data_IF_438301341187
#
_entry.id   IF_438301341187
#
_cell.length_a   1.000
_cell.length_b   1.000
_cell.length_c   1.000
_cell.angle_alpha   90.00
_cell.angle_beta   90.00
_cell.angle_gamma   90.00
#
_symmetry.space_group_name_H-M   'P 1'
#
loop_
_entity.id
_entity.type
_entity.pdbx_description
1 polymer ?
#
# COMPACT_ATOMS: atom_id res chain seq x y z
N UNK A 1 -16.15 -10.98 -14.01
CA UNK A 1 -16.59 -11.14 -12.56
C UNK A 1 -15.88 -10.32 -11.54
N UNK A 2 -16.01 -8.97 -11.65
CA UNK A 2 -15.19 -7.80 -11.17
C UNK A 2 -15.80 -7.38 -10.25
N UNK A 3 -15.35 -7.48 -8.44
CA UNK A 3 -15.91 -6.54 -7.98
C UNK A 3 -15.14 -6.18 -6.63
N UNK A 4 -13.57 -6.81 -5.90
CA UNK A 4 -13.23 -6.74 -4.99
C UNK A 4 -11.98 -7.22 -5.38
N UNK A 5 -10.86 -6.63 -6.09
CA UNK A 5 -9.87 -7.24 -6.79
C UNK A 5 -8.47 -6.20 -5.46
N UNK A 6 -9.22 -4.64 -5.59
CA UNK A 6 -8.77 -3.88 -4.32
C UNK A 6 -9.56 -3.11 -3.55
N UNK A 7 -9.47 -2.81 -2.54
CA UNK A 7 -10.14 -1.96 -1.68
C UNK A 7 -9.76 -1.20 -0.85
N UNK A 8 -9.86 0.28 -0.93
CA UNK A 8 -9.30 1.10 0.12
C UNK A 8 -9.89 1.16 1.59
N UNK A 9 -8.68 0.86 2.06
CA UNK A 9 -9.18 0.80 4.10
C UNK A 9 -8.93 1.76 4.94
N UNK A 10 -8.36 2.46 4.96
CA UNK A 10 -7.91 4.12 5.55
C UNK A 10 -6.96 4.68 4.58
N UNK A 11 -7.28 5.91 4.77
CA UNK A 11 -6.68 7.45 4.38
C UNK A 11 -5.78 8.05 5.37
N UNK A 12 -4.70 8.52 5.08
CA UNK A 12 -4.35 9.58 5.54
C UNK A 12 -3.43 10.48 5.02
N UNK A 13 -2.95 12.02 5.81
CA UNK A 13 -2.34 13.10 5.19
C UNK A 13 -1.18 13.22 5.89
N UNK A 14 0.25 13.78 5.27
CA UNK A 14 1.42 14.39 6.25
C UNK A 14 1.76 15.82 5.39
N UNK A 15 2.04 16.34 6.57
CA UNK A 15 2.79 17.59 5.97
C UNK A 15 4.45 17.11 4.95
N UNK A 16 4.92 17.13 4.12
CA UNK A 16 6.26 17.28 3.62
C UNK A 16 6.53 18.65 4.13
N UNK A 17 8.27 18.56 4.32
CA UNK A 17 9.01 19.50 4.68
C UNK A 17 8.20 20.06 5.69
N UNK A 18 6.73 20.11 6.47
CA UNK A 18 6.00 20.89 7.70
C UNK A 18 4.92 21.61 6.66
N UNK A 19 4.87 21.51 4.82
CA UNK A 19 4.12 22.94 4.14
C UNK A 19 3.67 22.30 3.31
N UNK A 20 3.93 20.94 3.05
CA UNK A 20 3.34 20.19 1.85
C UNK A 20 2.10 19.29 2.07
N UNK A 21 0.85 19.38 2.16
CA UNK A 21 -0.15 18.25 2.30
C UNK A 21 -0.06 17.48 1.59
N UNK A 22 0.35 16.46 1.87
CA UNK A 22 0.58 15.12 0.99
C UNK A 22 -0.60 13.60 1.75
N UNK A 23 -0.76 12.90 0.32
CA UNK A 23 -2.00 12.07 0.97
C UNK A 23 -1.27 10.41 0.78
N UNK A 24 -1.01 9.55 1.88
CA UNK A 24 -1.07 8.17 1.82
C UNK A 24 -2.81 7.70 1.63
N UNK A 25 -2.81 6.34 1.27
CA UNK A 25 -4.11 5.17 1.04
C UNK A 25 -3.32 3.99 1.51
N UNK A 26 -4.00 3.07 2.60
CA UNK A 26 -3.72 2.13 2.73
C UNK A 26 -4.76 1.35 1.97
N UNK A 27 -4.35 0.36 1.33
CA UNK A 27 -5.91 -0.69 0.16
C UNK A 27 -5.46 -1.97 0.67
N UNK A 28 -6.09 -3.18 1.18
CA UNK A 28 -5.72 -4.21 0.64
C UNK A 28 -6.49 -4.48 -0.92
N UNK A 29 -5.84 -5.68 -0.85
CA UNK A 29 -5.56 -6.36 -2.70
C UNK A 29 -5.70 -7.95 -1.89
N UNK A 30 -6.19 -8.23 -3.18
CA UNK A 30 -6.11 -10.31 -3.25
C UNK A 30 -4.78 -10.01 -3.92
N UNK A 31 -3.96 -11.42 -2.84
CA UNK A 31 -2.55 -11.65 -3.66
C UNK A 31 -2.42 -12.16 -5.07
N UNK A 32 -3.64 -12.94 -4.97
CA UNK A 32 -3.81 -13.91 -6.34
C UNK A 32 -3.82 -12.95 -7.61
N UNK A 33 -4.69 -11.81 -7.45
CA UNK A 33 -4.72 -10.76 -8.22
C UNK A 33 -3.31 -10.11 -8.49
N UNK A 34 -2.66 -9.12 -6.98
CA UNK A 34 -1.36 -8.67 -7.14
C UNK A 34 -0.36 -9.66 -8.06
N UNK A 35 -0.26 -10.79 -8.05
CA UNK A 35 0.65 -11.72 -8.35
C UNK A 35 0.55 -12.05 -9.88
N UNK A 36 -1.04 -11.84 -10.26
CA UNK A 36 -0.98 -12.15 -11.76
C UNK A 36 -0.91 -10.44 -12.51
N UNK A 37 -0.75 -9.62 -12.21
CA UNK A 37 -0.40 -8.28 -12.31
C UNK A 37 1.23 -8.38 -12.01
N UNK A 38 2.00 -8.52 -11.00
CA UNK A 38 3.15 -8.17 -11.24
C UNK A 38 3.88 -9.30 -12.61
N UNK A 39 2.88 -10.48 -12.66
CA UNK A 39 3.71 -11.50 -13.77
C UNK A 39 3.69 -11.10 -14.84
N UNK A 40 2.70 -10.21 -15.37
CA UNK A 40 2.42 -9.58 -16.03
C UNK A 40 3.53 -8.78 -16.71
N UNK A 41 3.81 -8.20 -15.99
CA UNK A 41 4.99 -7.15 -15.86
C UNK A 41 6.31 -7.82 -16.23
N UNK A 42 6.17 -9.26 -16.20
CA UNK A 42 8.12 -10.27 -15.73
C UNK A 42 8.42 -10.32 -14.58
N UNK A 43 7.43 -10.18 -13.15
CA UNK A 43 8.53 -10.63 -12.02
C UNK A 43 8.06 -11.88 -12.04
N UNK A 44 8.84 -13.06 -11.72
CA UNK A 44 8.32 -14.21 -11.27
C UNK A 44 8.71 -14.39 -9.88
N UNK A 45 7.42 -14.38 -8.97
CA UNK A 45 7.70 -14.40 -7.80
C UNK A 45 7.33 -15.83 -7.25
N UNK A 46 7.28 -16.92 -8.19
CA UNK A 46 6.56 -18.07 -8.03
C UNK A 46 7.47 -18.82 -6.61
N UNK A 47 8.80 -18.49 -6.42
CA UNK A 47 8.76 -18.58 -4.75
C UNK A 47 8.96 -17.45 -3.61
N UNK A 48 8.45 -17.12 -3.79
CA UNK A 48 7.78 -15.88 -2.72
C UNK A 48 6.59 -16.52 -2.24
N UNK A 49 6.74 -16.51 -0.80
CA UNK A 49 5.63 -16.84 0.45
C UNK A 49 5.56 -15.46 0.66
N UNK A 50 4.53 -14.79 0.59
CA UNK A 50 3.71 -13.56 1.03
C UNK A 50 2.81 -13.98 2.03
N UNK A 51 3.09 -13.33 3.05
CA UNK A 51 2.34 -12.93 4.17
C UNK A 51 1.02 -12.55 3.66
N UNK A 52 0.14 -13.53 3.82
CA UNK A 52 -1.30 -12.80 3.76
C UNK A 52 -1.87 -12.89 4.78
N UNK A 53 -3.16 -11.94 5.14
CA UNK A 53 -4.11 -11.66 5.91
C UNK A 53 -4.91 -12.89 6.52
N UNK A 54 -5.94 -12.95 6.92
CA UNK A 54 -7.08 -13.63 7.41
C UNK A 54 -8.02 -14.05 6.19
N UNK A 55 -8.30 -13.02 4.82
CA UNK A 55 -8.98 -13.40 3.96
C UNK A 55 -8.14 -13.19 2.79
N UNK A 56 -6.77 -13.49 2.94
CA UNK A 56 -6.02 -13.67 1.97
C UNK A 56 -5.64 -12.43 0.87
N UNK A 57 -5.59 -11.44 1.88
CA UNK A 57 -5.12 -9.85 1.09
C UNK A 57 -3.98 -9.69 1.68
N UNK A 58 -3.09 -8.68 1.31
CA UNK A 58 -1.88 -8.05 1.28
C UNK A 58 -2.59 -6.74 1.97
N UNK A 59 -2.10 -5.62 2.50
CA UNK A 59 -1.89 -4.35 3.02
C UNK A 59 -1.09 -3.54 2.04
N UNK A 60 -1.37 -2.77 1.48
CA UNK A 60 -0.57 -1.85 0.40
C UNK A 60 -0.62 -0.10 0.62
N UNK A 61 0.52 0.09 0.56
CA UNK A 61 0.31 1.32 0.96
C UNK A 61 0.65 2.37 -0.53
N UNK A 62 -0.49 3.64 -0.78
CA UNK A 62 -0.44 4.06 -2.45
C UNK A 62 -0.09 5.41 -1.51
N UNK A 63 1.07 6.25 -2.10
CA UNK A 63 1.44 7.61 -2.18
C UNK A 63 0.94 8.52 -2.87
N UNK A 64 -0.05 9.08 -2.60
CA UNK A 64 -0.29 9.88 -3.57
C UNK A 64 -0.05 11.42 -3.79
N UNK A 65 0.86 11.69 -3.31
CA UNK A 65 1.94 12.71 -3.40
C UNK A 65 2.25 13.08 -4.61
N UNK A 66 2.55 14.52 -4.94
CA UNK A 66 3.51 15.27 -6.40
C UNK A 66 4.79 14.20 -6.91
N UNK A 67 5.55 14.18 -5.82
CA UNK A 67 6.73 13.38 -5.97
C UNK A 67 6.54 11.75 -6.25
N UNK A 68 5.69 11.21 -5.56
CA UNK A 68 5.26 9.79 -5.96
C UNK A 68 4.78 9.56 -7.30
N UNK A 69 3.83 10.37 -7.49
CA UNK A 69 3.20 10.36 -9.09
C UNK A 69 3.72 9.91 -10.20
N UNK A 70 5.09 9.87 -10.18
CA UNK A 70 6.17 9.30 -10.78
C UNK A 70 6.30 7.91 -11.37
N UNK A 71 6.21 7.37 -10.00
CA UNK A 71 6.06 5.74 -9.82
C UNK A 71 4.68 5.42 -8.89
N UNK A 72 3.77 4.66 -8.91
CA UNK A 72 3.19 4.06 -8.13
C UNK A 72 3.73 3.19 -7.48
N UNK A 73 4.54 3.74 -6.46
CA UNK A 73 5.23 2.92 -5.43
C UNK A 73 4.64 2.05 -4.63
N UNK A 74 3.78 1.43 -4.82
CA UNK A 74 3.53 0.28 -3.96
C UNK A 74 4.02 0.06 -2.84
N UNK A 75 4.65 0.22 -1.76
CA UNK A 75 5.48 -0.53 -0.60
C UNK A 75 4.14 -1.04 -0.52
N UNK A 76 4.88 -2.30 -0.11
CA UNK A 76 4.59 -3.85 0.50
C UNK A 76 4.51 -3.62 2.18
N UNK A 77 2.68 -3.09 2.31
CA UNK A 77 2.79 -3.17 3.79
C UNK A 77 2.85 -4.56 4.54
N UNK A 78 2.26 -4.88 5.89
CA UNK A 78 2.86 -5.97 6.82
C UNK A 78 1.13 -6.84 7.03
N UNK A 79 1.47 -7.39 7.05
CA UNK A 79 -0.20 -8.58 7.80
C UNK A 79 -1.85 -7.97 8.02
N UNK A 80 -1.59 -6.45 8.98
CA UNK A 80 -2.28 -5.87 10.09
C UNK A 80 -2.25 -4.47 9.31
N UNK A 81 -3.08 -3.88 9.50
CA UNK A 81 -3.38 -2.41 9.14
C UNK A 81 -2.61 -1.08 10.15
N UNK A 82 -2.96 -1.56 11.54
CA UNK A 82 -1.82 -0.93 12.75
C UNK A 82 -0.23 -0.97 12.07
N UNK A 83 0.61 -2.42 11.69
CA UNK A 83 1.63 -2.29 11.24
C UNK A 83 1.50 -1.45 10.19
N UNK A 84 1.26 -1.89 9.15
CA UNK A 84 1.23 -1.17 8.12
C UNK A 84 1.24 0.53 7.50
N UNK A 85 0.18 1.25 9.22
CA UNK A 85 0.49 2.40 9.00
C UNK A 85 1.86 2.82 10.10
N UNK A 86 2.44 1.74 10.54
CA UNK A 86 3.60 2.11 11.56
C UNK A 86 4.52 2.39 10.50
N UNK A 87 4.40 1.53 9.48
CA UNK A 87 5.44 1.35 8.15
C UNK A 87 5.74 2.62 7.05
N UNK A 88 4.33 3.40 6.84
CA UNK A 88 3.48 4.63 6.49
C UNK A 88 4.37 5.70 7.02
N UNK A 89 4.15 6.00 8.78
CA UNK A 89 4.71 6.52 9.20
C UNK A 89 5.95 6.58 9.58
N UNK A 90 7.32 5.25 9.52
CA UNK A 90 8.32 5.47 9.17
C UNK A 90 9.03 5.79 7.83
N UNK A 91 7.84 5.56 7.32
CA UNK A 91 8.54 5.66 5.35
C UNK A 91 8.94 7.66 5.55
N UNK A 92 7.86 7.94 5.94
CA UNK A 92 7.31 9.53 5.94
C UNK A 92 8.36 10.10 6.95
N UNK A 93 8.61 9.37 8.19
CA UNK A 93 9.53 9.91 8.76
C UNK A 93 8.70 10.87 10.38
N UNK A 94 7.20 10.70 10.22
CA UNK A 94 6.32 11.32 10.85
C UNK A 94 5.12 10.71 11.14
N UNK A 95 4.22 11.48 12.31
CA UNK A 95 2.65 10.88 12.50
C UNK A 95 1.82 11.35 10.85
N UNK A 96 0.90 10.37 10.89
CA UNK A 96 0.47 10.73 9.56
C UNK A 96 -1.45 10.64 10.62
N UNK A 97 -2.04 11.89 9.93
CA UNK A 97 -3.43 11.53 10.44
C UNK A 97 -4.03 11.13 9.83
N UNK A 98 -4.30 9.85 9.87
CA UNK A 98 -5.79 8.98 9.09
C UNK A 98 -6.76 9.47 9.54
N UNK A 99 -7.76 8.97 8.86
CA UNK A 99 -9.22 9.75 8.51
C UNK A 99 -10.22 8.26 7.96
#
# INVERSE_FOLDING_TARGET
MNEFQEREIVKGYWLYDGLLKEGVIIKAIAYDYWYELEKSDGLDMADEQPELNAMGEMYMIEWTDHMHKIRESFTVGTLDLDSTKAVAEVVVNQRIDWV
#
